data_IF_095407149729
#
_entry.id   IF_095407149729
#
_cell.length_a   1.000
_cell.length_b   1.000
_cell.length_c   1.000
_cell.angle_alpha   90.00
_cell.angle_beta   90.00
_cell.angle_gamma   90.00
#
_symmetry.space_group_name_H-M   'P 1'
#
loop_
_entity.id
_entity.type
_entity.pdbx_description
1 polymer ?
#
# COMPACT_ATOMS: atom_id res chain seq x y z
N UNK A 1 26.22 1.73 -8.23
CA UNK A 1 25.79 2.45 -6.71
C UNK A 1 24.45 1.95 -6.45
N UNK A 2 24.54 1.55 -4.82
CA UNK A 2 23.72 1.33 -3.92
C UNK A 2 22.44 2.46 -3.65
N UNK A 3 21.48 2.76 -4.36
CA UNK A 3 20.77 4.20 -4.00
C UNK A 3 19.41 3.37 -3.35
N UNK A 4 19.24 3.41 -1.73
CA UNK A 4 18.56 3.37 -0.94
C UNK A 4 17.74 4.24 -0.61
N UNK A 5 16.27 4.02 -0.22
CA UNK A 5 15.31 5.02 0.49
C UNK A 5 14.18 4.19 1.86
N UNK A 6 14.74 4.62 2.95
CA UNK A 6 13.86 4.30 3.82
C UNK A 6 13.05 4.98 4.51
N UNK A 7 11.73 5.77 4.32
CA UNK A 7 11.18 6.44 4.78
C UNK A 7 9.47 6.40 6.18
N UNK A 8 9.48 6.79 7.36
CA UNK A 8 8.24 7.48 7.47
C UNK A 8 9.12 9.21 8.02
N UNK A 9 7.94 9.88 8.23
CA UNK A 9 7.91 11.13 8.53
C UNK A 9 8.80 11.86 9.23
N UNK A 10 9.07 11.24 9.98
CA UNK A 10 10.48 11.73 11.35
C UNK A 10 11.40 10.76 11.03
N UNK A 11 12.85 11.19 11.34
CA UNK A 11 13.84 10.61 12.06
C UNK A 11 14.34 9.47 13.08
N UNK A 12 13.00 9.37 13.95
CA UNK A 12 13.46 9.02 15.10
C UNK A 12 13.15 7.43 15.63
N UNK A 13 14.34 6.66 15.30
CA UNK A 13 14.24 5.56 16.36
C UNK A 13 15.85 5.27 16.33
N UNK A 14 16.60 5.61 17.27
CA UNK A 14 18.27 5.04 17.62
C UNK A 14 18.09 3.36 17.33
N UNK A 15 18.17 3.01 16.65
CA UNK A 15 18.30 1.58 16.78
C UNK A 15 19.84 0.99 18.02
N UNK A 16 20.00 1.65 18.96
CA UNK A 16 20.85 1.36 20.09
C UNK A 16 20.39 -0.10 20.65
N UNK A 17 19.71 -1.28 20.62
CA UNK A 17 20.15 -2.82 20.93
C UNK A 17 19.07 -3.74 20.90
N UNK A 18 18.00 -3.33 19.82
CA UNK A 18 17.75 -5.06 19.21
C UNK A 18 17.99 -5.83 18.14
N UNK A 19 19.44 -5.96 17.55
CA UNK A 19 19.42 -6.59 16.83
C UNK A 19 20.97 -6.82 16.61
N UNK A 20 20.94 -7.94 17.97
CA UNK A 20 22.90 -8.48 18.28
C UNK A 20 22.97 -9.02 16.73
N UNK A 21 23.97 -8.64 16.51
CA UNK A 21 24.53 -9.09 15.17
C UNK A 21 24.25 -8.13 14.07
N UNK A 22 24.20 -6.75 13.88
CA UNK A 22 24.08 -5.48 13.77
C UNK A 22 25.86 -4.98 14.15
N UNK A 23 26.61 -4.66 13.39
CA UNK A 23 27.76 -3.52 13.16
C UNK A 23 26.59 -2.17 12.70
N UNK A 24 27.18 -1.68 14.08
CA UNK A 24 26.55 -0.30 13.89
C UNK A 24 27.42 0.36 12.73
N UNK A 25 27.42 1.15 11.98
CA UNK A 25 27.14 1.96 11.47
C UNK A 25 28.00 1.33 9.68
N UNK A 26 26.46 1.62 9.43
CA UNK A 26 26.36 1.66 7.58
C UNK A 26 24.88 2.49 7.84
N UNK A 27 25.23 3.90 7.53
CA UNK A 27 24.25 4.66 7.23
C UNK A 27 22.99 4.53 6.54
N UNK A 28 22.03 4.15 7.54
CA UNK A 28 20.15 3.95 7.08
C UNK A 28 20.07 5.71 7.51
N UNK A 29 20.36 6.47 5.99
CA UNK A 29 19.14 7.95 6.24
C UNK A 29 18.00 7.36 5.49
N UNK A 30 17.42 8.32 7.06
CA UNK A 30 16.04 9.10 6.80
C UNK A 30 16.32 10.13 5.92
N UNK A 31 16.01 10.05 4.53
CA UNK A 31 16.26 10.73 3.56
C UNK A 31 15.04 11.33 3.30
N UNK A 32 14.68 12.81 3.58
CA UNK A 32 13.21 13.38 3.68
C UNK A 32 12.88 13.60 2.59
N UNK A 33 13.57 13.21 1.51
CA UNK A 33 13.58 13.36 -0.01
C UNK A 33 14.89 12.49 -0.94
N UNK A 34 14.08 11.53 -1.45
CA UNK A 34 14.91 10.73 -2.06
C UNK A 34 15.49 11.42 -3.54
N UNK A 35 16.69 11.92 -3.64
CA UNK A 35 17.08 12.86 -4.64
C UNK A 35 17.61 12.67 -6.60
N UNK A 36 16.77 11.21 -6.09
CA UNK A 36 17.38 10.71 -7.51
C UNK A 36 15.93 10.47 -8.18
N UNK A 37 14.98 11.16 -8.19
CA UNK A 37 13.27 11.80 -8.66
C UNK A 37 13.30 10.75 -9.85
N UNK A 38 14.00 10.43 -10.66
CA UNK A 38 14.10 10.10 -12.19
C UNK A 38 13.63 8.26 -11.86
N UNK A 39 14.25 7.57 -10.80
CA UNK A 39 14.41 6.23 -11.07
C UNK A 39 13.59 5.43 -9.74
N UNK A 40 12.98 6.53 -9.11
CA UNK A 40 12.18 5.89 -7.71
C UNK A 40 12.30 7.08 -7.03
N UNK A 41 10.16 7.26 -6.26
CA UNK A 41 9.81 7.70 -5.32
C UNK A 41 8.95 7.57 -4.53
N UNK A 42 8.79 7.78 -3.53
CA UNK A 42 7.16 7.38 -2.51
C UNK A 42 7.19 8.80 -1.87
N UNK A 43 6.55 8.51 -0.98
CA UNK A 43 5.55 9.69 -0.31
C UNK A 43 4.81 8.99 0.90
N UNK A 44 4.75 9.46 1.97
CA UNK A 44 3.72 8.94 3.60
C UNK A 44 2.82 9.99 3.73
N UNK A 45 1.80 10.54 4.21
CA UNK A 45 1.08 11.37 4.36
C UNK A 45 -0.14 10.58 5.69
N UNK A 46 -0.41 11.60 6.26
CA UNK A 46 -1.64 11.40 7.03
C UNK A 46 -3.25 12.33 6.70
N UNK A 47 -4.34 11.25 5.85
CA UNK A 47 -5.66 11.94 5.46
C UNK A 47 -5.93 12.38 6.71
N UNK A 48 -5.99 12.00 8.24
CA UNK A 48 -6.53 12.19 9.37
C UNK A 48 -6.83 13.39 9.06
N UNK A 49 -7.83 13.83 10.45
CA UNK A 49 -8.17 15.30 10.70
C UNK A 49 -7.33 15.69 11.67
N UNK A 50 -6.94 17.44 11.67
CA UNK A 50 -6.17 18.33 12.90
C UNK A 50 -7.09 18.26 13.88
N UNK A 51 -6.60 18.02 15.10
CA UNK A 51 -7.17 18.44 16.26
C UNK A 51 -6.55 19.80 16.54
N UNK A 52 -7.52 20.80 16.30
CA UNK A 52 -7.19 22.26 15.88
C UNK A 52 -6.83 22.31 17.59
N UNK A 53 -7.32 22.52 18.86
CA UNK A 53 -6.71 22.77 19.68
C UNK A 53 -5.43 21.88 20.70
N UNK A 54 -5.25 21.09 20.01
CA UNK A 54 -3.83 20.03 20.50
C UNK A 54 -2.75 20.14 19.26
N UNK A 55 -3.44 20.62 18.32
CA UNK A 55 -2.58 21.39 16.81
C UNK A 55 -1.06 19.78 17.14
N UNK A 56 -2.00 18.71 17.10
CA UNK A 56 -1.65 17.91 16.87
C UNK A 56 -2.82 16.97 15.68
N UNK A 57 -2.79 15.74 14.96
CA UNK A 57 -3.12 15.05 14.01
C UNK A 57 -3.31 13.85 14.76
N UNK A 58 -4.54 13.91 14.23
CA UNK A 58 -4.81 12.27 14.58
C UNK A 58 -4.45 11.66 13.64
N UNK A 59 -3.97 10.10 14.40
CA UNK A 59 -3.45 9.62 13.76
C UNK A 59 -2.01 9.51 14.03
N UNK A 60 -1.58 10.22 14.15
CA UNK A 60 0.20 10.34 14.30
C UNK A 60 0.67 9.59 15.34
N UNK A 61 1.97 9.27 15.17
CA UNK A 61 2.43 9.52 13.93
C UNK A 61 2.35 8.33 12.83
N UNK A 62 2.32 8.92 11.75
CA UNK A 62 2.30 8.01 10.20
C UNK A 62 2.55 6.69 10.34
N UNK A 63 1.89 5.60 10.27
CA UNK A 63 2.67 4.32 10.66
C UNK A 63 2.90 3.53 9.28
N UNK A 64 2.69 4.21 8.06
CA UNK A 64 2.81 3.63 7.20
C UNK A 64 4.22 3.91 7.03
N UNK A 65 4.89 2.63 5.89
CA UNK A 65 6.62 2.95 5.60
C UNK A 65 6.72 2.60 4.25
N UNK A 66 7.81 2.77 3.84
CA UNK A 66 7.87 2.45 2.61
C UNK A 66 9.42 2.10 2.26
N UNK A 67 10.26 1.24 1.51
CA UNK A 67 11.19 0.65 1.09
C UNK A 67 11.41 0.53 -0.27
N UNK A 68 12.58 1.36 -0.84
CA UNK A 68 13.04 0.91 -2.14
C UNK A 68 14.67 0.86 -2.26
N UNK A 69 15.46 -0.13 -2.85
CA UNK A 69 16.76 -0.15 -3.11
C UNK A 69 16.99 -0.52 -4.62
N UNK A 70 17.43 0.14 -5.50
CA UNK A 70 17.88 -0.40 -6.42
C UNK A 70 19.23 -0.09 -6.64
N UNK A 71 19.78 -1.61 -7.47
CA UNK A 71 21.19 -2.23 -7.83
C UNK A 71 21.38 -2.51 -9.37
N UNK A 72 22.38 -2.32 -9.86
CA UNK A 72 22.71 -2.64 -11.45
C UNK A 72 21.92 -4.33 -11.72
N UNK A 73 21.31 -5.14 -11.20
CA UNK A 73 20.65 -6.18 -11.36
C UNK A 73 19.44 -6.84 -10.49
N UNK A 74 18.71 -5.56 -9.74
CA UNK A 74 17.73 -6.11 -9.50
C UNK A 74 17.20 -4.54 -8.63
N UNK A 75 15.92 -4.27 -8.60
CA UNK A 75 15.30 -3.73 -8.06
C UNK A 75 14.01 -4.42 -6.79
N UNK A 76 14.27 -3.78 -5.33
CA UNK A 76 13.70 -3.95 -3.90
C UNK A 76 12.74 -2.60 -3.91
N UNK A 77 11.05 -3.16 -4.33
CA UNK A 77 10.39 -2.22 -3.64
C UNK A 77 9.62 -2.97 -2.51
N UNK A 78 9.28 -1.95 -1.53
CA UNK A 78 8.27 -2.78 -0.10
C UNK A 78 7.69 -1.55 0.45
N UNK A 79 6.58 -1.87 0.81
CA UNK A 79 5.34 -0.83 1.56
C UNK A 79 4.58 -1.92 2.60
N UNK A 80 4.74 -0.89 4.14
CA UNK A 80 3.86 -1.36 4.83
C UNK A 80 2.52 -0.66 5.46
N UNK A 81 1.51 -1.01 5.80
CA UNK A 81 0.73 -0.33 6.55
C UNK A 81 0.73 -0.96 8.20
N UNK A 82 0.97 0.12 8.95
CA UNK A 82 0.95 -0.44 10.42
C UNK A 82 -0.40 0.00 11.21
N UNK A 83 -1.20 -1.25 11.00
CA UNK A 83 -2.74 -1.00 11.97
C UNK A 83 -2.69 -0.45 12.91
N UNK A 84 -3.99 0.35 12.98
CA UNK A 84 -4.39 1.12 14.34
C UNK A 84 -3.05 2.21 14.29
N UNK A 85 -2.59 2.56 13.40
CA UNK A 85 -1.41 4.48 14.10
C UNK A 85 -1.26 3.79 15.31
N UNK A 86 -0.09 4.95 15.38
CA UNK A 86 0.97 5.24 16.46
C UNK A 86 2.18 4.66 16.24
N UNK A 87 2.71 4.75 17.57
CA UNK A 87 4.65 4.43 17.67
C UNK A 87 4.26 2.99 17.56
N UNK A 88 3.89 1.96 17.86
CA UNK A 88 3.71 0.40 17.89
C UNK A 88 3.61 -0.07 16.25
N UNK A 89 2.70 0.77 16.19
CA UNK A 89 2.16 0.36 14.41
C UNK A 89 3.29 0.70 13.22
N UNK A 90 3.36 1.62 13.47
CA UNK A 90 4.94 2.43 13.02
C UNK A 90 5.95 1.18 12.96
N UNK A 91 6.28 1.05 14.31
CA UNK A 91 7.62 0.29 14.25
C UNK A 91 7.46 -1.42 14.08
N UNK A 92 6.18 -1.51 14.04
CA UNK A 92 5.46 -3.32 13.64
C UNK A 92 6.22 -2.85 11.51
N UNK A 93 5.17 -2.14 10.86
CA UNK A 93 5.48 -1.92 9.86
C UNK A 93 6.87 -1.94 9.16
N UNK A 94 7.88 -0.59 9.71
CA UNK A 94 9.22 -0.51 9.99
C UNK A 94 10.39 -2.03 9.58
N UNK A 95 9.77 -2.35 11.16
CA UNK A 95 10.80 -4.00 11.74
C UNK A 95 10.34 -5.01 10.34
N UNK A 96 8.79 -5.31 9.79
CA UNK A 96 8.94 -6.00 8.74
C UNK A 96 9.53 -6.19 7.57
N UNK A 97 9.40 -4.90 7.07
CA UNK A 97 10.01 -4.43 5.60
C UNK A 97 11.32 -4.27 6.32
N UNK A 98 12.09 -4.08 6.96
CA UNK A 98 13.80 -4.72 7.08
C UNK A 98 14.12 -5.64 7.33
N UNK A 99 13.67 -6.54 7.98
CA UNK A 99 13.25 -8.33 8.35
C UNK A 99 13.09 -8.45 6.53
N UNK A 100 12.46 -8.53 5.96
CA UNK A 100 12.33 -8.42 4.68
C UNK A 100 13.58 -8.55 3.55
N UNK A 101 13.63 -7.19 3.56
CA UNK A 101 14.58 -6.47 2.81
C UNK A 101 16.28 -7.25 3.17
N UNK A 102 16.38 -7.21 4.50
CA UNK A 102 17.43 -7.88 4.93
C UNK A 102 17.63 -9.33 4.82
N UNK A 103 16.80 -10.23 4.38
CA UNK A 103 16.74 -11.81 4.26
C UNK A 103 17.17 -12.15 2.44
N UNK A 104 16.29 -10.76 1.94
CA UNK A 104 16.79 -10.54 0.67
C UNK A 104 17.75 -10.24 0.11
N UNK A 105 18.57 -8.77 0.45
CA UNK A 105 19.73 -8.45 0.78
C UNK A 105 20.83 -9.45 0.37
N UNK A 106 21.14 -10.54 0.93
CA UNK A 106 21.98 -11.44 1.16
C UNK A 106 21.79 -12.83 0.67
N UNK A 107 20.75 -13.13 -0.23
CA UNK A 107 20.61 -13.80 -1.13
C UNK A 107 20.98 -13.76 -2.43
N UNK A 108 21.64 -15.41 -3.01
CA UNK A 108 21.82 -15.24 -4.71
C UNK A 108 20.71 -15.79 -5.69
N UNK A 109 20.00 -14.29 -5.99
CA UNK A 109 18.76 -15.21 -6.72
C UNK A 109 19.68 -15.49 -8.40
N UNK A 110 19.40 -16.49 -8.91
CA UNK A 110 20.12 -17.47 -9.98
C UNK A 110 18.95 -17.72 -10.97
N UNK A 111 17.40 -17.87 -10.45
CA UNK A 111 16.72 -18.22 -11.42
C UNK A 111 15.18 -17.43 -10.83
N UNK A 112 13.84 -17.61 -11.24
CA UNK A 112 12.36 -17.08 -10.79
C UNK A 112 12.14 -18.22 -9.93
N UNK A 113 12.43 -19.35 -10.11
CA UNK A 113 11.92 -20.43 -9.06
C UNK A 113 12.61 -20.01 -7.85
N UNK A 114 14.23 -19.69 -7.47
CA UNK A 114 14.80 -19.21 -6.60
C UNK A 114 14.20 -17.94 -6.08
N UNK A 115 14.59 -17.21 -6.90
CA UNK A 115 13.61 -15.47 -6.71
C UNK A 115 12.17 -15.99 -5.59
N UNK A 116 11.15 -16.97 -6.18
CA UNK A 116 10.03 -17.28 -5.65
C UNK A 116 10.30 -17.62 -3.88
N UNK A 117 11.36 -19.02 -4.35
CA UNK A 117 12.06 -19.57 -2.86
C UNK A 117 12.16 -18.39 -1.90
N UNK A 118 12.99 -17.75 -2.29
CA UNK A 118 13.66 -16.59 -1.39
C UNK A 118 12.94 -15.46 -1.15
N UNK A 119 11.86 -14.73 -2.10
CA UNK A 119 10.45 -13.93 -1.10
C UNK A 119 9.25 -15.05 -0.49
N UNK A 120 9.30 -15.98 -0.49
CA UNK A 120 8.87 -16.99 0.44
C UNK A 120 9.41 -16.99 1.93
N UNK A 121 10.43 -17.38 1.75
CA UNK A 121 11.42 -17.58 2.88
C UNK A 121 11.55 -16.07 3.54
N UNK A 122 11.93 -15.31 3.09
CA UNK A 122 11.73 -14.00 3.31
C UNK A 122 9.95 -13.22 4.54
N UNK A 123 9.40 -13.87 3.80
CA UNK A 123 8.10 -13.76 4.71
C UNK A 123 8.00 -14.14 5.92
N UNK A 124 8.92 -15.49 5.89
CA UNK A 124 8.74 -16.59 7.06
C UNK A 124 9.89 -15.76 8.70
N UNK A 125 8.71 -15.35 9.30
CA UNK A 125 8.90 -15.24 10.96
C UNK A 125 8.43 -13.79 11.15
N UNK A 126 7.74 -13.08 10.30
CA UNK A 126 7.13 -11.89 10.35
C UNK A 126 6.08 -11.59 11.23
N UNK A 127 5.46 -12.96 11.91
CA UNK A 127 3.96 -13.28 12.43
C UNK A 127 5.21 -12.93 14.11
N UNK A 128 6.07 -13.69 14.28
CA UNK A 128 6.87 -13.83 15.57
C UNK A 128 7.15 -12.08 15.78
N UNK A 129 7.67 -11.80 14.79
CA UNK A 129 8.24 -10.12 14.55
C UNK A 129 7.02 -9.39 15.35
N UNK A 130 5.77 -9.28 14.88
CA UNK A 130 4.67 -8.67 14.99
C UNK A 130 4.14 -9.16 16.58
N UNK A 131 4.20 -10.38 16.98
CA UNK A 131 3.77 -10.83 18.16
C UNK A 131 4.60 -10.17 19.32
N UNK A 132 5.90 -9.81 18.69
CA UNK A 132 7.09 -9.61 19.78
C UNK A 132 6.86 -7.59 19.64
N UNK A 133 7.06 -7.35 18.71
CA UNK A 133 7.30 -6.02 18.69
C UNK A 133 6.20 -4.83 17.56
N UNK A 134 5.00 -5.54 17.32
CA UNK A 134 4.24 -4.72 17.13
C UNK A 134 2.78 -4.88 17.02
N UNK A 135 1.91 -4.02 16.21
CA UNK A 135 0.89 -4.76 15.92
C UNK A 135 0.45 -5.19 14.17
N UNK A 136 -0.53 -6.01 14.06
CA UNK A 136 -0.58 -6.50 12.63
C UNK A 136 -0.35 -5.08 11.60
N UNK A 137 0.17 -5.63 10.39
CA UNK A 137 1.00 -4.96 9.40
C UNK A 137 0.41 -5.43 8.09
N UNK A 138 -0.24 -4.95 6.80
CA UNK A 138 -0.54 -5.15 5.88
C UNK A 138 0.47 -4.80 4.85
N UNK A 139 1.23 -5.54 4.05
CA UNK A 139 2.79 -5.60 3.22
C UNK A 139 2.72 -5.96 2.60
N UNK A 140 2.97 -5.12 1.04
CA UNK A 140 3.35 -5.50 -0.10
C UNK A 140 4.40 -5.58 -0.15
N UNK A 141 5.90 -6.08 -1.08
CA UNK A 141 6.59 -6.20 -1.28
C UNK A 141 7.28 -6.93 -2.78
N UNK A 142 8.18 -7.02 -3.10
CA UNK A 142 8.87 -7.49 -4.36
C UNK A 142 10.46 -7.09 -4.77
N UNK A 143 10.42 -8.06 -5.56
CA UNK A 143 12.03 -8.19 -6.61
C UNK A 143 11.85 -8.36 -7.87
N UNK A 144 12.44 -6.99 -8.83
CA UNK A 144 12.60 -6.07 -10.23
C UNK A 144 13.80 -7.93 -10.74
N UNK A 145 13.66 -8.15 -11.51
CA UNK A 145 14.87 -8.91 -11.97
C UNK A 145 15.31 -8.94 -13.60
N UNK A 146 16.41 -8.66 -14.12
CA UNK A 146 16.86 -8.64 -15.58
C UNK A 146 16.68 -10.03 -15.58
N UNK A 147 16.27 -10.58 -16.86
CA UNK A 147 16.13 -11.80 -17.43
C UNK A 147 17.33 -11.57 -18.58
N UNK A 148 18.65 -12.07 -18.24
CA UNK A 148 19.86 -12.52 -18.90
C UNK A 148 19.52 -14.24 -19.36
N UNK A 149 19.88 -14.22 -20.83
CA UNK A 149 19.88 -15.89 -21.10
C UNK A 149 19.47 -16.34 -20.26
N UNK A 150 18.11 -16.95 -20.54
CA UNK A 150 17.08 -18.07 -20.27
C UNK A 150 17.46 -19.07 -20.52
N UNK A 151 18.30 -20.51 -20.59
CA UNK A 151 18.67 -21.29 -21.25
C UNK A 151 16.98 -22.51 -21.84
N UNK A 152 17.01 -21.93 -23.26
CA UNK A 152 15.75 -23.11 -23.49
C UNK A 152 14.70 -22.44 -23.68
N UNK A 153 15.00 -20.84 -24.33
CA UNK A 153 13.78 -20.12 -24.88
C UNK A 153 14.03 -18.73 -26.07
N UNK A 154 13.67 -18.79 -27.10
CA UNK A 154 14.14 -18.24 -27.87
C UNK A 154 14.11 -16.61 -27.60
N UNK A 155 14.77 -16.14 -28.12
CA UNK A 155 15.24 -14.65 -27.77
C UNK A 155 13.82 -13.24 -28.11
N UNK A 156 13.17 -14.07 -28.70
CA UNK A 156 11.61 -12.96 -29.15
C UNK A 156 10.82 -12.88 -28.11
N UNK A 157 10.96 -13.67 -27.03
CA UNK A 157 9.59 -13.78 -26.56
C UNK A 157 9.98 -14.07 -24.88
N UNK A 158 10.79 -13.66 -25.07
CA UNK A 158 10.95 -13.16 -22.89
C UNK A 158 11.40 -11.96 -22.99
N UNK A 159 9.95 -11.34 -21.79
CA UNK A 159 10.23 -10.27 -20.79
C UNK A 159 11.56 -9.86 -20.34
N UNK A 160 12.40 -8.82 -20.78
CA UNK A 160 12.91 -8.20 -20.11
C UNK A 160 13.89 -8.50 -18.77
N UNK A 161 12.09 -7.60 -18.55
CA UNK A 161 12.47 -8.01 -16.73
C UNK A 161 11.01 -8.92 -15.75
N UNK A 162 11.00 -9.47 -14.80
CA UNK A 162 10.23 -9.96 -14.48
C UNK A 162 10.10 -9.65 -13.18
N UNK A 163 8.87 -8.66 -12.11
CA UNK A 163 8.60 -8.61 -11.02
C UNK A 163 7.74 -9.60 -9.94
N UNK A 164 8.85 -10.32 -9.31
CA UNK A 164 8.36 -11.19 -8.47
C UNK A 164 7.99 -10.83 -7.05
N UNK A 165 6.47 -10.78 -6.34
CA UNK A 165 5.96 -10.06 -5.30
C UNK A 165 5.11 -10.82 -4.53
N UNK A 166 5.31 -10.49 -2.74
CA UNK A 166 4.69 -11.10 -2.26
C UNK A 166 3.77 -10.21 -1.88
N UNK A 167 2.88 -10.25 -1.07
CA UNK A 167 1.57 -9.53 -0.23
C UNK A 167 0.70 -10.11 1.39
N UNK A 168 0.84 -9.44 1.99
CA UNK A 168 0.26 -9.85 3.36
C UNK A 168 -0.82 -8.96 3.60
N UNK A 169 -2.13 -9.16 3.38
CA UNK A 169 -3.19 -8.34 3.51
C UNK A 169 -3.30 -7.38 2.26
N UNK A 170 -4.31 -6.21 3.17
CA UNK A 170 -4.47 -5.44 1.85
C UNK A 170 -4.13 -4.35 1.25
N UNK A 171 -2.33 -4.53 1.30
CA UNK A 171 -1.59 -3.77 0.36
C UNK A 171 -1.57 -3.97 -0.95
N UNK A 172 -1.58 -3.41 -1.87
CA UNK A 172 -1.71 -3.55 -3.78
C UNK A 172 -0.40 -2.80 -4.35
N UNK A 173 -0.08 -3.55 -5.50
CA UNK A 173 0.93 -3.26 -6.59
C UNK A 173 0.44 -3.40 -7.78
N UNK A 174 0.44 -2.23 -8.53
CA UNK A 174 0.57 -1.90 -9.68
C UNK A 174 1.62 -1.81 -10.78
N UNK A 175 1.26 -1.93 -12.17
CA UNK A 175 2.32 -1.93 -13.13
C UNK A 175 1.55 -0.73 -14.17
N UNK A 176 2.20 0.45 -14.04
CA UNK A 176 2.28 1.66 -15.53
C UNK A 176 3.11 1.15 -16.63
N UNK A 177 2.34 0.28 -17.84
CA UNK A 177 3.02 0.24 -19.04
C UNK A 177 3.38 1.79 -19.20
N UNK A 178 4.85 1.90 -19.48
CA UNK A 178 5.16 2.98 -20.51
C UNK A 178 4.78 3.15 -22.23
N UNK A 179 4.51 1.41 -22.69
CA UNK A 179 4.35 1.29 -24.22
C UNK A 179 2.58 1.72 -24.39
N UNK A 180 2.03 1.42 -23.61
CA UNK A 180 0.48 1.00 -23.42
C UNK A 180 0.14 1.90 -22.99
N UNK A 181 0.65 2.89 -21.63
CA UNK A 181 -0.18 3.58 -21.42
C UNK A 181 -1.31 2.76 -20.33
N UNK A 182 -1.50 1.61 -20.10
CA UNK A 182 -2.19 1.16 -19.03
C UNK A 182 -1.72 1.14 -17.55
N UNK A 183 -2.95 1.05 -16.94
CA UNK A 183 -2.47 0.19 -15.75
C UNK A 183 -2.98 -1.04 -15.54
N UNK A 184 -2.34 -1.73 -14.86
CA UNK A 184 -2.54 -3.36 -14.30
C UNK A 184 -2.50 -3.57 -12.87
N UNK A 185 -3.05 -4.07 -12.46
CA UNK A 185 -3.19 -4.56 -11.23
C UNK A 185 -2.13 -6.09 -10.83
N UNK A 186 -1.77 -5.95 -10.08
CA UNK A 186 -0.63 -7.20 -10.25
C UNK A 186 -1.21 -8.21 -8.61
N UNK A 187 -1.51 -7.29 -7.59
CA UNK A 187 -2.03 -8.06 -6.59
C UNK A 187 -3.54 -8.48 -7.02
N UNK A 188 -3.90 -9.13 -7.86
CA UNK A 188 -5.29 -9.67 -8.49
C UNK A 188 -6.17 -10.75 -7.91
N UNK A 189 -6.98 -10.79 -8.18
CA UNK A 189 -7.62 -11.88 -7.51
C UNK A 189 -7.49 -13.16 -8.50
N UNK A 190 -6.64 -13.17 -9.81
CA UNK A 190 -6.39 -13.95 -10.59
C UNK A 190 -5.08 -14.65 -11.34
N UNK A 191 -4.37 -13.65 -10.94
CA UNK A 191 -2.91 -13.97 -11.80
C UNK A 191 -2.49 -15.08 -10.96
N UNK A 192 -2.35 -16.20 -11.26
CA UNK A 192 -1.26 -17.08 -11.19
C UNK A 192 -0.96 -17.07 -9.49
N UNK A 193 -2.08 -17.44 -8.77
CA UNK A 193 -2.05 -17.54 -7.24
C UNK A 193 -1.45 -18.72 -7.11
N UNK A 194 -0.19 -19.02 -6.70
CA UNK A 194 0.28 -19.85 -5.78
C UNK A 194 0.07 -19.56 -4.22
N UNK A 195 -1.29 -19.27 -3.90
CA UNK A 195 -1.13 -19.71 -2.82
C UNK A 195 -0.95 -20.76 -2.19
N UNK A 196 -0.36 -20.89 -1.20
CA UNK A 196 0.48 -21.81 -0.78
C UNK A 196 -0.75 -22.17 0.93
N UNK A 197 -1.78 -21.24 0.67
CA UNK A 197 -2.90 -22.22 1.85
C UNK A 197 -4.22 -21.26 0.72
N UNK A 198 -5.08 -22.28 0.70
CA UNK A 198 -6.46 -21.64 -0.16
C UNK A 198 -6.81 -20.88 1.41
N UNK A 199 -7.31 -19.51 1.23
CA UNK A 199 -8.09 -18.45 1.73
C UNK A 199 -8.39 -17.27 0.87
N UNK A 200 -9.98 -17.00 1.41
CA UNK A 200 -10.27 -15.71 0.76
C UNK A 200 -9.69 -14.20 2.00
N UNK A 201 -10.01 -13.10 1.19
CA UNK A 201 -9.79 -11.81 2.21
C UNK A 201 -10.42 -11.92 3.46
N UNK A 202 -9.92 -11.71 4.37
CA UNK A 202 -9.90 -11.18 5.79
C UNK A 202 -11.19 -10.48 6.29
N UNK A 203 -12.67 -10.78 5.84
CA UNK A 203 -13.69 -9.94 6.55
C UNK A 203 -13.46 -9.84 8.07
N UNK A 204 -13.90 -8.65 8.06
CA UNK A 204 -13.41 -8.63 9.60
C UNK A 204 -14.01 -8.83 11.01
N UNK A 205 -14.89 -10.27 10.89
CA UNK A 205 -15.82 -11.21 11.57
C UNK A 205 -15.20 -12.19 11.96
N UNK A 206 -14.31 -13.07 11.70
CA UNK A 206 -14.22 -14.45 12.23
C UNK A 206 -12.91 -14.36 12.76
N UNK A 207 -13.33 -15.05 14.27
CA UNK A 207 -11.80 -14.91 15.13
C UNK A 207 -11.19 -16.53 15.03
N UNK A 208 -10.91 -17.02 13.92
CA UNK A 208 -10.26 -18.38 14.04
C UNK A 208 -8.80 -17.79 13.27
N UNK A 209 -8.06 -17.66 14.23
CA UNK A 209 -6.76 -17.42 14.12
C UNK A 209 -5.90 -18.69 12.98
N UNK A 210 -6.08 -18.61 12.18
CA UNK A 210 -5.35 -19.66 11.14
C UNK A 210 -4.00 -18.83 10.85
N UNK A 211 -2.86 -19.25 10.81
CA UNK A 211 -1.35 -19.05 10.36
C UNK A 211 -1.08 -18.33 9.54
N UNK A 212 -0.25 -17.55 9.65
CA UNK A 212 0.49 -16.10 8.48
C UNK A 212 0.95 -16.78 6.82
N UNK A 213 1.50 -18.20 7.68
CA UNK A 213 1.76 -19.06 6.15
C UNK A 213 0.27 -18.66 5.41
N UNK A 214 -0.51 -19.20 6.05
CA UNK A 214 -1.88 -18.96 5.01
C UNK A 214 -2.61 -18.34 4.71
N UNK A 215 -1.42 -16.73 4.71
CA UNK A 215 -1.98 -15.46 4.17
C UNK A 215 -1.12 -14.75 3.37
N UNK A 216 0.25 -15.05 2.95
CA UNK A 216 0.78 -14.99 1.80
C UNK A 216 0.07 -15.33 0.68
N UNK A 217 0.40 -14.28 -0.17
CA UNK A 217 -0.19 -14.14 -1.67
C UNK A 217 1.28 -13.85 -2.56
N UNK A 218 1.75 -14.78 -3.49
CA UNK A 218 2.92 -14.61 -4.12
C UNK A 218 2.65 -14.32 -6.04
N UNK A 219 3.01 -13.61 -6.15
CA UNK A 219 3.07 -12.79 -7.78
C UNK A 219 3.89 -12.78 -8.79
N UNK A 220 4.31 -13.38 -9.64
CA UNK A 220 4.71 -12.71 -10.85
C UNK A 220 4.46 -11.93 -11.94
N UNK A 221 5.10 -10.84 -12.72
CA UNK A 221 4.68 -10.13 -13.66
C UNK A 221 5.58 -9.46 -14.56
N UNK A 222 5.93 -9.73 -15.70
CA UNK A 222 6.39 -9.13 -16.66
C UNK A 222 6.18 -8.12 -17.20
N UNK A 223 7.43 -7.39 -17.00
CA UNK A 223 7.64 -5.66 -17.01
C UNK A 223 8.78 -5.43 -18.25
N UNK A 224 8.69 -4.66 -19.09
CA UNK A 224 9.61 -3.75 -19.49
C UNK A 224 10.42 -2.58 -18.99
N UNK A 225 11.76 -2.55 -19.52
CA UNK A 225 11.72 -1.21 -20.24
C UNK A 225 11.25 0.02 -20.15
N UNK A 226 11.41 1.03 -18.77
CA UNK A 226 10.64 2.22 -18.39
C UNK A 226 9.24 2.01 -17.86
N UNK A 227 8.93 0.83 -17.94
CA UNK A 227 7.38 0.34 -16.98
C UNK A 227 7.55 0.95 -15.55
N UNK A 228 6.87 1.91 -15.04
CA UNK A 228 6.72 1.93 -13.53
C UNK A 228 5.70 0.93 -12.50
N UNK A 229 6.45 0.57 -11.68
CA UNK A 229 6.00 -0.56 -10.72
C UNK A 229 5.68 0.43 -9.76
N UNK A 230 4.77 0.36 -8.55
CA UNK A 230 3.76 1.06 -7.99
C UNK A 230 3.16 0.13 -7.19
N UNK A 231 3.69 0.43 -5.44
CA UNK A 231 2.78 0.23 -4.14
C UNK A 231 2.01 0.88 -3.34
N UNK A 232 0.77 0.62 -3.17
CA UNK A 232 -0.16 1.60 -2.59
C UNK A 232 -0.68 0.74 -0.89
N UNK A 233 -0.71 2.27 0.03
CA UNK A 233 -1.49 1.29 1.38
C UNK A 233 -2.73 1.51 0.86
N UNK A 234 -3.32 1.25 1.89
CA UNK A 234 -5.45 1.06 2.19
C UNK A 234 -5.93 2.75 2.05
N UNK A 235 -4.62 3.64 3.13
CA UNK A 235 -5.07 5.18 2.33
C UNK A 235 -5.27 5.43 0.88
N UNK A 236 -4.35 4.74 0.04
CA UNK A 236 -4.91 5.19 -1.42
C UNK A 236 -6.36 3.82 -1.95
N UNK A 237 -5.65 2.56 -1.71
CA UNK A 237 -6.59 1.75 -2.64
C UNK A 237 -8.48 2.06 -1.77
N UNK A 238 -8.45 2.22 -0.95
CA UNK A 238 -9.74 2.25 0.09
C UNK A 238 -10.31 3.53 -0.85
N UNK A 239 -9.26 4.58 -1.33
CA UNK A 239 -10.20 5.99 -1.51
C UNK A 239 -10.47 5.97 -3.09
N UNK A 240 -9.38 4.98 -4.39
CA UNK A 240 -10.15 5.01 -5.36
C UNK A 240 -11.00 3.33 -5.26
N UNK A 241 -11.52 2.81 -4.55
CA UNK A 241 -12.81 2.02 -4.65
C UNK A 241 -14.26 2.48 -4.52
N UNK A 242 -15.10 2.15 -5.45
CA UNK A 242 -15.97 2.84 -6.58
C UNK A 242 -16.96 2.92 -5.39
N UNK A 243 -17.32 2.68 -4.22
CA UNK A 243 -17.64 2.49 -3.01
C UNK A 243 -17.77 3.31 -2.05
N UNK A 244 -16.18 3.44 -1.67
CA UNK A 244 -15.85 5.03 -0.80
C UNK A 244 -15.91 6.46 -1.95
N UNK A 245 -15.88 6.26 -3.39
CA UNK A 245 -16.23 7.27 -4.45
C UNK A 245 -17.97 7.42 -4.47
N UNK A 246 -18.35 6.30 -3.65
CA UNK A 246 -20.14 7.03 -4.00
C UNK A 246 -20.56 6.24 -4.94
N UNK A 247 -19.89 5.65 -6.09
CA UNK A 247 -20.53 4.88 -7.20
C UNK A 247 -21.62 3.92 -6.51
N UNK A 248 -22.70 3.75 -7.45
CA UNK A 248 -23.55 2.47 -6.99
C UNK A 248 -23.48 1.16 -8.23
N UNK A 249 -23.42 -0.21 -7.32
CA UNK A 249 -23.16 -1.13 -8.21
C UNK A 249 -23.75 -1.26 -9.88
N UNK A 250 -25.07 -0.68 -9.30
CA UNK A 250 -26.05 -0.77 -10.93
C UNK A 250 -25.19 0.40 -12.11
N UNK A 251 -24.45 1.29 -11.41
CA UNK A 251 -23.68 2.37 -12.51
C UNK A 251 -22.58 1.76 -13.08
N UNK A 252 -21.74 0.69 -12.07
CA UNK A 252 -20.53 0.20 -12.54
C UNK A 252 -21.19 -1.65 -13.24
N UNK A 253 -22.54 -1.70 -13.91
CA UNK A 253 -23.07 -2.72 -14.55
C UNK A 253 -23.27 -4.47 -13.34
N UNK A 254 -23.90 -4.12 -12.03
CA UNK A 254 -24.05 -4.88 -11.35
C UNK A 254 -25.31 -4.75 -11.06
N UNK A 255 -25.97 -5.97 -10.52
CA UNK A 255 -27.21 -6.06 -9.84
C UNK A 255 -27.82 -5.31 -8.79
N UNK A 256 -28.30 -4.32 -8.09
CA UNK A 256 -28.16 -4.10 -7.23
C UNK A 256 -27.86 -2.73 -7.07
N UNK A 257 -28.86 -1.90 -6.09
CA UNK A 257 -28.75 -0.55 -5.55
C UNK A 257 -27.89 -0.55 -4.45
N UNK A 258 -27.49 -1.38 -3.70
CA UNK A 258 -26.56 -0.75 -2.78
C UNK A 258 -25.63 -2.58 -2.56
N UNK A 259 -24.24 -1.91 -2.06
CA UNK A 259 -23.26 -3.04 -1.55
C UNK A 259 -23.68 -3.69 -0.93
N UNK A 260 -24.10 -3.24 0.10
CA UNK A 260 -24.61 -4.67 1.20
C UNK A 260 -25.46 -5.96 0.53
N UNK A 261 -26.63 -5.28 -0.70
CA UNK A 261 -27.47 -6.43 -1.42
C UNK A 261 -26.07 -7.55 -2.30
N UNK A 262 -25.47 -6.61 -2.97
CA UNK A 262 -24.32 -7.37 -3.95
C UNK A 262 -23.33 -8.42 -2.74
N UNK A 263 -22.85 -8.20 -1.50
CA UNK A 263 -22.54 -9.06 -0.79
C UNK A 263 -23.09 -10.09 -0.05
N UNK A 264 -24.61 -10.10 -0.15
CA UNK A 264 -25.19 -11.23 0.48
C UNK A 264 -24.99 -12.53 -0.32
N UNK A 265 -24.79 -12.32 -2.05
CA UNK A 265 -24.20 -13.16 -2.55
C UNK A 265 -22.75 -13.43 -3.05
N UNK A 266 -22.33 -14.77 -3.10
CA UNK A 266 -21.12 -15.28 -2.96
C UNK A 266 -20.68 -14.93 -4.35
N UNK A 267 -21.85 -15.14 -5.44
CA UNK A 267 -21.19 -15.44 -6.60
C UNK A 267 -21.29 -13.60 -6.99
N UNK A 268 -21.99 -12.84 -6.97
CA UNK A 268 -21.91 -11.23 -7.19
C UNK A 268 -20.91 -10.72 -6.30
N UNK A 269 -20.88 -10.79 -5.29
CA UNK A 269 -19.49 -10.86 -4.58
C UNK A 269 -18.44 -10.74 -5.69
N UNK A 270 -18.14 -11.98 -5.85
CA UNK A 270 -16.95 -12.39 -6.93
C UNK A 270 -16.70 -11.39 -7.94
N UNK A 271 -17.73 -11.20 -8.50
CA UNK A 271 -18.60 -10.42 -10.15
C UNK A 271 -18.41 -8.73 -9.47
N UNK A 272 -18.30 -8.47 -7.95
CA UNK A 272 -18.00 -7.43 -7.53
C UNK A 272 -16.40 -6.84 -7.73
N UNK A 273 -15.95 -7.83 -6.73
CA UNK A 273 -14.57 -7.64 -6.63
C UNK A 273 -13.74 -6.98 -8.36
N UNK A 274 -14.05 -8.14 -9.35
CA UNK A 274 -13.59 -8.32 -10.82
C UNK A 274 -13.76 -6.49 -11.02
N UNK A 275 -14.82 -6.19 -10.87
CA UNK A 275 -15.09 -4.89 -11.45
C UNK A 275 -14.87 -3.90 -10.64
N UNK A 276 -14.68 -4.13 -9.42
CA UNK A 276 -13.91 -2.89 -8.29
C UNK A 276 -12.62 -2.85 -9.05
N UNK A 277 -12.02 -3.79 -9.39
CA UNK A 277 -10.32 -4.08 -9.86
C UNK A 277 -10.62 -3.25 -10.87
N UNK A 278 -11.42 -3.42 -12.25
CA UNK A 278 -11.60 -2.59 -13.43
C UNK A 278 -11.79 -1.71 -13.39
N UNK A 279 -12.39 -0.96 -12.18
CA UNK A 279 -12.93 0.22 -12.09
C UNK A 279 -11.15 1.26 -11.29
N UNK A 280 -10.94 0.62 -10.37
CA UNK A 280 -9.67 1.28 -9.86
C UNK A 280 -8.33 1.55 -10.91
N UNK A 281 -8.18 -0.03 -11.56
CA UNK A 281 -7.38 0.15 -13.24
C UNK A 281 -7.61 1.40 -13.63
N UNK A 282 -9.08 1.32 -14.22
CA UNK A 282 -9.13 2.67 -15.48
C UNK A 282 -9.14 3.93 -14.29
N UNK A 283 -9.78 4.10 -13.44
CA UNK A 283 -9.26 5.40 -12.19
C UNK A 283 -8.00 5.80 -12.59
N UNK A 284 -6.89 5.17 -11.87
CA UNK A 284 -5.57 5.38 -12.09
C UNK A 284 -4.79 5.73 -13.69
N UNK A 285 -5.16 5.17 -14.32
CA UNK A 285 -4.85 5.15 -15.72
C UNK A 285 -5.39 6.67 -16.21
N UNK A 286 -6.77 6.75 -15.66
CA UNK A 286 -6.93 8.40 -15.94
C UNK A 286 -6.21 9.25 -15.49
N UNK A 287 -6.21 9.26 -14.30
CA UNK A 287 -5.09 9.93 -13.03
C UNK A 287 -4.22 10.61 -13.65
N UNK A 288 -3.27 9.07 -14.23
CA UNK A 288 -1.40 9.15 -14.69
C UNK A 288 -1.80 10.14 -16.11
N UNK A 289 -2.87 9.64 -17.25
CA UNK A 289 -3.22 10.18 -18.49
C UNK A 289 -3.43 12.08 -18.12
N UNK A 290 -3.82 11.95 -16.71
CA UNK A 290 -4.42 14.11 -16.90
C UNK A 290 -2.35 14.58 -16.20
N UNK A 291 -1.59 13.78 -15.98
CA UNK A 291 -0.48 14.35 -15.29
C UNK A 291 0.13 14.98 -16.79
N UNK A 292 0.42 16.43 -16.61
CA UNK A 292 1.10 17.28 -17.37
C UNK A 292 2.68 17.09 -17.57
N UNK A 293 3.18 16.73 -18.82
CA UNK A 293 4.63 16.91 -18.89
C UNK A 293 5.28 15.07 -18.85
N UNK A 294 6.11 14.72 -18.54
CA UNK A 294 6.80 13.46 -17.92
C UNK A 294 6.34 12.69 -17.07
N UNK A 295 5.79 11.18 -17.59
CA UNK A 295 5.28 10.52 -16.43
C UNK A 295 6.30 9.77 -15.88
N UNK A 296 6.42 9.80 -14.96
CA UNK A 296 7.91 9.60 -13.97
C UNK A 296 7.43 9.00 -12.48
N UNK A 297 8.10 8.05 -11.75
CA UNK A 297 7.58 7.23 -10.49
C UNK A 297 7.45 8.93 -9.50
N UNK A 298 8.27 9.90 -9.60
CA UNK A 298 7.74 11.37 -8.79
C UNK A 298 5.90 11.65 -9.18
N UNK A 299 5.66 11.91 -10.41
CA UNK A 299 4.56 12.64 -11.09
C UNK A 299 3.19 11.41 -10.65
N UNK A 300 3.71 10.27 -10.79
CA UNK A 300 2.50 8.79 -10.91
C UNK A 300 2.01 9.72 -9.22
N UNK A 301 3.81 9.21 -8.05
CA UNK A 301 2.99 9.31 -6.79
C UNK A 301 2.20 10.68 -6.70
N UNK A 302 2.70 11.94 -6.72
CA UNK A 302 2.33 13.20 -6.35
C UNK A 302 0.80 13.26 -6.50
N UNK A 303 0.35 12.83 -8.00
CA UNK A 303 -0.56 12.73 -8.75
C UNK A 303 -1.38 11.86 -7.61
N UNK A 304 -1.50 10.58 -7.47
CA UNK A 304 -2.16 9.68 -6.55
C UNK A 304 -2.14 10.31 -4.94
N UNK A 305 -1.46 10.73 -4.46
CA UNK A 305 -1.49 11.73 -3.08
C UNK A 305 -2.38 12.63 -3.09
N UNK A 306 -2.39 13.13 -3.94
CA UNK A 306 -3.39 14.78 -4.68
C UNK A 306 -4.94 14.02 -4.47
N UNK A 307 -4.91 13.01 -5.38
CA UNK A 307 -6.25 12.35 -5.49
C UNK A 307 -6.64 12.04 -3.87
N UNK A 308 -5.50 11.35 -3.49
CA UNK A 308 -6.42 10.84 -2.07
C UNK A 308 -6.74 11.95 -1.10
N UNK A 309 -5.83 13.18 -0.98
CA UNK A 309 -6.37 14.11 -0.27
C UNK A 309 -7.60 14.95 -0.84
N UNK A 310 -7.60 15.11 -2.04
CA UNK A 310 -8.62 15.34 -2.51
C UNK A 310 -10.11 14.80 -2.12
N UNK A 311 -10.26 13.54 -1.98
CA UNK A 311 -11.21 12.76 -1.79
C UNK A 311 -11.77 13.29 -0.42
N UNK A 312 -11.46 12.82 0.46
CA UNK A 312 -10.75 13.18 1.68
C UNK A 312 -11.39 14.24 2.68
N UNK A 313 -10.81 15.04 1.49
CA UNK A 313 -10.91 16.81 1.96
C UNK A 313 -12.17 16.99 3.09
N UNK A 314 -13.20 16.76 2.05
CA UNK A 314 -15.02 17.15 2.78
C UNK A 314 -15.17 16.46 4.48
N UNK A 315 -15.17 15.09 4.36
CA UNK A 315 -14.37 14.05 5.68
C UNK A 315 -13.71 14.75 6.40
N UNK A 316 -12.64 15.00 6.13
CA UNK A 316 -11.43 15.48 7.23
C UNK A 316 -12.22 17.38 7.61
N UNK A 317 -12.69 17.87 7.02
CA UNK A 317 -12.99 19.15 7.34
C UNK A 317 -14.75 18.86 8.62
N UNK A 318 -15.29 17.85 8.02
CA UNK A 318 -16.94 17.57 9.10
C UNK A 318 -16.10 17.02 10.14
N UNK A 319 -14.95 16.27 10.52
CA UNK A 319 -14.36 15.74 11.62
C UNK A 319 -13.29 17.00 12.64
N UNK A 320 -13.10 17.74 11.84
CA UNK A 320 -12.25 19.06 12.29
C UNK A 320 -13.59 19.79 13.19
N UNK A 321 -14.26 20.25 12.39
CA UNK A 321 -15.88 21.21 12.78
C UNK A 321 -16.62 20.42 13.67
N UNK A 322 -16.88 19.20 14.10
CA UNK A 322 -16.65 18.40 15.18
C UNK A 322 -16.13 18.44 16.24
N UNK A 323 -14.90 18.92 16.25
CA UNK A 323 -13.67 18.66 17.33
C UNK A 323 -13.62 20.12 17.78
N UNK A 324 -14.12 20.70 16.98
CA UNK A 324 -13.78 22.56 17.47
C UNK A 324 -16.11 22.45 18.23
N UNK A 325 -16.56 22.07 17.44
CA UNK A 325 -18.06 22.47 18.59
C UNK A 325 -17.92 21.87 19.50
N UNK A 326 -17.68 20.42 19.73
CA UNK A 326 -16.94 19.78 20.99
C UNK A 326 -16.20 20.38 22.19
N UNK A 327 -15.46 21.09 21.71
CA UNK A 327 -14.33 22.15 22.62
C UNK A 327 -15.26 23.63 22.93
N UNK A 328 -16.07 24.19 22.00
CA UNK A 328 -16.86 25.80 22.11
C UNK A 328 -17.91 24.72 23.73
N UNK A 329 -18.46 23.47 23.11
CA UNK A 329 -19.51 23.63 23.80
C UNK A 329 -19.49 22.59 25.18
N UNK A 330 -17.91 22.72 25.34
CA UNK A 330 -17.73 21.84 26.47
C UNK A 330 -18.65 21.92 28.22
N UNK A 331 -19.26 22.74 27.85
CA UNK A 331 -20.02 22.84 29.11
C UNK A 331 -21.39 22.91 28.99
N UNK A 332 -21.89 22.07 27.70
CA UNK A 332 -23.61 21.80 27.39
C UNK A 332 -22.96 20.94 26.36
N UNK A 333 -23.03 19.62 27.23
CA UNK A 333 -23.01 18.33 26.76
C UNK A 333 -23.98 18.02 25.50
N UNK A 334 -25.34 18.54 26.19
CA UNK A 334 -26.73 18.64 24.83
C UNK A 334 -26.80 19.23 23.88
N UNK A 335 -26.04 20.34 23.56
CA UNK A 335 -26.14 21.04 22.56
C UNK A 335 -24.70 19.90 21.98
N UNK A 336 -23.38 19.98 22.22
CA UNK A 336 -22.17 18.74 21.57
C UNK A 336 -23.08 17.56 21.06
N UNK A 337 -23.77 16.92 22.02
CA UNK A 337 -24.50 15.96 21.01
C UNK A 337 -25.51 15.85 20.07
N UNK A 338 -26.45 16.69 20.17
CA UNK A 338 -26.76 17.07 18.99
C UNK A 338 -26.44 17.66 17.34
N UNK A 339 -25.21 18.30 17.86
CA UNK A 339 -24.51 18.89 16.64
C UNK A 339 -23.79 17.76 16.27
N UNK A 340 -23.03 16.83 16.94
CA UNK A 340 -22.56 15.25 16.41
C UNK A 340 -23.24 14.75 15.69
N UNK A 341 -24.63 14.65 16.16
CA UNK A 341 -25.91 13.83 15.57
C UNK A 341 -25.98 14.13 14.05
N UNK A 342 -25.77 15.65 13.88
CA UNK A 342 -26.37 16.34 12.43
C UNK A 342 -24.87 15.82 11.49
N UNK A 343 -23.93 16.09 12.52
CA UNK A 343 -22.36 16.02 11.51
C UNK A 343 -22.25 14.51 11.10
N UNK A 344 -22.86 13.45 12.00
CA UNK A 344 -22.64 11.68 11.63
C UNK A 344 -23.10 11.64 9.94
N UNK A 345 -24.12 12.38 9.63
CA UNK A 345 -25.09 12.70 8.49
C UNK A 345 -24.45 12.79 7.34
N UNK A 346 -23.58 14.52 7.44
CA UNK A 346 -22.09 14.48 6.44
C UNK A 346 -21.16 13.66 6.62
N UNK A 347 -20.78 12.98 7.66
CA UNK A 347 -19.40 12.25 7.59
C UNK A 347 -19.76 10.84 6.68
N UNK A 348 -21.36 10.73 7.18
CA UNK A 348 -21.41 9.35 6.03
C UNK A 348 -21.79 9.97 4.66
N UNK A 349 -21.98 11.31 4.10
CA UNK A 349 -22.22 11.63 2.65
C UNK A 349 -20.97 11.70 2.11
N UNK A 350 -19.97 12.03 2.96
CA UNK A 350 -18.61 12.44 2.45
C UNK A 350 -18.20 10.89 1.96
N UNK A 351 -17.46 11.55 0.98
CA UNK A 351 -16.35 10.66 0.47
C UNK A 351 -15.40 10.26 1.06
N UNK A 352 -14.88 8.92 0.59
CA UNK A 352 -13.59 8.56 1.10
C UNK A 352 -13.35 8.28 2.57
N UNK A 353 -12.20 7.36 2.62
CA UNK A 353 -11.57 7.06 4.03
C UNK A 353 -10.48 7.92 4.73
N UNK A 354 -10.66 8.30 5.83
CA UNK A 354 -9.22 8.33 6.63
C UNK A 354 -8.25 7.50 6.97
N UNK A 355 -7.22 7.35 6.79
CA UNK A 355 -6.21 6.85 7.12
C UNK A 355 -5.01 7.05 6.50
N UNK A 356 -3.82 6.54 7.07
CA UNK A 356 -2.13 6.66 6.45
C UNK A 356 -2.50 6.43 5.31
N UNK A 357 -2.21 7.68 3.85
CA UNK A 357 -1.85 7.19 2.66
C UNK A 357 -0.58 6.92 2.33
N UNK A 358 0.17 5.97 1.76
CA UNK A 358 1.30 6.11 1.50
C UNK A 358 2.00 5.12 0.00
N UNK A 359 2.38 6.00 -1.19
CA UNK A 359 2.25 5.08 -2.49
C UNK A 359 3.95 5.38 -2.65
N UNK A 360 4.67 4.10 -3.41
CA UNK A 360 6.23 3.92 -3.75
C UNK A 360 6.29 4.10 -4.71
N UNK A 361 6.74 4.68 -5.74
CA UNK A 361 7.00 3.71 -7.21
C UNK A 361 8.61 3.69 -7.52
N UNK A 362 8.68 2.82 -8.48
CA UNK A 362 10.40 2.51 -9.30
C UNK A 362 9.99 2.39 -10.95
N UNK A 363 10.92 2.87 -11.11
CA UNK A 363 10.80 2.54 -12.78
C UNK A 363 12.02 1.69 -13.27
N UNK A 364 11.62 0.56 -13.59
CA UNK A 364 12.27 -0.75 -14.10
C UNK A 364 13.78 -0.25 -14.87
#
# INVERSE_FOLDING_TARGET
ARLGGLTGPHPGINFDGVIEGVQSHENIRSVSNCKNFSLFYGEAESLFDRDLKAKTRTGDPIADVFLVEKTENRVFIGLADGELWGEKAREGARRSLLHIKNKLSKVKITSIESAISEIENASLGIEDLLKKHGNLVAIAYGLVLKVKNWEGKSKDITPSNIFICASIGVCKAYCYSSSSGFVSEITTIDSSRICLSGTQEPTSTETNKKSESDQICLYSFSCEENDIIFLVSDGLHRNIDPQALRSLPVTLGLPGNSWEEIYHDPELRKMAEIIKQQFRETTLRNLIKGIEGEITPQTIVKTLMEFANDVTTDKRQVHEEISMQNWVDEKDKKKAVAFERQMRLRVKESRGKLDHVCVVAAEI
#
